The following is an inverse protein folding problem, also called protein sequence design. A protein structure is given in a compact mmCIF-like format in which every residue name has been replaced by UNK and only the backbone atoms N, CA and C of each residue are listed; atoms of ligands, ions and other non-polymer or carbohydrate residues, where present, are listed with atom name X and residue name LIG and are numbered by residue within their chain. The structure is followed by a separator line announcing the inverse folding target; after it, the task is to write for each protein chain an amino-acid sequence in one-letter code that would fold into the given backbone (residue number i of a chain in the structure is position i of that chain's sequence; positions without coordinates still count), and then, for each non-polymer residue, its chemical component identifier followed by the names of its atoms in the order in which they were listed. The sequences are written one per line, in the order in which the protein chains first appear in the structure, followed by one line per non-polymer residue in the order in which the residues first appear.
data_IF_753916755177
#
_entry.id   IF_753916755177
#
_cell.length_a   1.000
_cell.length_b   1.000
_cell.length_c   1.000
_cell.angle_alpha   90.00
_cell.angle_beta   90.00
_cell.angle_gamma   90.00
#
_symmetry.space_group_name_H-M   'P 1'
#
loop_
_entity.id
_entity.type
_entity.pdbx_description
1 polymer ?
#
# COMPACT_ATOMS: atom_id res chain seq x y z
N UNK A 1 -11.44 -10.52 43.96
CA UNK A 1 -11.90 -10.10 42.83
C UNK A 1 -10.99 -11.02 42.20
N UNK A 2 -9.59 -12.10 42.04
CA UNK A 2 -9.82 -13.25 41.24
C UNK A 2 -10.88 -14.19 41.54
N UNK A 3 -11.38 -14.58 42.19
CA UNK A 3 -12.62 -15.28 42.24
C UNK A 3 -14.03 -15.05 41.60
N UNK A 4 -14.24 -13.79 41.48
CA UNK A 4 -15.59 -13.55 40.80
C UNK A 4 -15.40 -13.39 39.25
N UNK A 5 -14.15 -13.04 38.95
CA UNK A 5 -13.55 -13.09 37.65
C UNK A 5 -13.93 -14.67 36.97
N UNK A 6 -13.15 -15.99 37.26
CA UNK A 6 -13.15 -17.02 37.21
C UNK A 6 -14.78 -17.93 37.82
N UNK A 7 -15.14 -17.39 38.60
CA UNK A 7 -16.52 -17.60 39.09
C UNK A 7 -17.49 -17.28 37.33
N UNK A 8 -17.36 -16.05 36.94
CA UNK A 8 -18.01 -15.52 35.58
C UNK A 8 -17.71 -16.44 34.25
N UNK A 9 -16.07 -17.08 33.77
CA UNK A 9 -15.92 -17.77 33.10
C UNK A 9 -16.60 -18.94 33.15
N UNK A 10 -16.42 -19.51 34.34
CA UNK A 10 -17.14 -21.29 34.76
C UNK A 10 -18.68 -21.02 33.80
N UNK A 11 -19.38 -20.24 34.61
CA UNK A 11 -20.83 -19.74 34.59
C UNK A 11 -21.32 -19.48 32.82
N UNK A 12 -19.98 -18.65 32.00
CA UNK A 12 -19.99 -18.39 30.57
C UNK A 12 -19.90 -19.42 30.10
N UNK A 13 -18.46 -20.45 30.02
CA UNK A 13 -18.79 -21.95 29.87
C UNK A 13 -19.34 -22.90 29.77
N UNK A 14 -20.19 -22.96 30.87
CA UNK A 14 -21.29 -23.39 31.03
C UNK A 14 -22.34 -23.32 30.34
N UNK A 15 -22.99 -22.19 30.46
CA UNK A 15 -23.94 -21.48 29.64
C UNK A 15 -23.62 -21.61 27.86
N UNK A 16 -22.67 -21.64 27.57
CA UNK A 16 -22.51 -21.47 26.15
C UNK A 16 -22.09 -23.36 25.60
N UNK A 17 -22.42 -24.33 26.31
CA UNK A 17 -22.13 -25.39 26.74
C UNK A 17 -23.46 -26.01 26.26
N UNK A 18 -24.32 -25.36 27.47
CA UNK A 18 -25.70 -25.74 27.34
C UNK A 18 -26.46 -25.06 26.43
N UNK A 19 -26.25 -23.82 25.37
CA UNK A 19 -26.60 -23.38 24.39
C UNK A 19 -26.42 -24.35 23.48
N UNK A 20 -25.08 -25.05 23.18
CA UNK A 20 -24.90 -25.89 22.34
C UNK A 20 -25.69 -27.43 22.05
N UNK A 21 -25.45 -27.80 23.32
CA UNK A 21 -26.69 -28.70 23.68
C UNK A 21 -28.21 -28.42 23.38
N UNK A 22 -28.48 -27.85 23.79
CA UNK A 22 -30.11 -27.12 23.38
C UNK A 22 -30.51 -26.97 21.90
N UNK A 23 -29.61 -26.15 21.37
CA UNK A 23 -30.25 -25.13 20.16
C UNK A 23 -29.15 -25.74 18.87
N UNK A 24 -28.43 -27.02 18.29
CA UNK A 24 -27.24 -27.62 17.51
C UNK A 24 -27.35 -26.81 16.44
N UNK A 25 -29.04 -26.33 15.95
CA UNK A 25 -29.28 -26.37 14.54
C UNK A 25 -29.04 -24.79 14.02
N UNK A 26 -29.02 -24.22 15.34
CA UNK A 26 -29.13 -22.61 15.25
C UNK A 26 -27.75 -22.41 15.31
N UNK A 27 -26.84 -23.12 16.23
CA UNK A 27 -25.61 -22.68 16.48
C UNK A 27 -25.19 -23.02 15.06
N UNK A 28 -25.39 -24.65 14.44
CA UNK A 28 -24.69 -24.89 13.16
C UNK A 28 -24.81 -23.40 11.58
N UNK A 29 -25.60 -23.60 11.62
CA UNK A 29 -26.15 -22.31 11.02
C UNK A 29 -26.07 -20.78 11.32
N UNK A 30 -25.83 -20.39 12.56
CA UNK A 30 -24.85 -19.60 12.94
C UNK A 30 -23.39 -19.35 12.44
N UNK A 31 -22.58 -20.53 12.82
CA UNK A 31 -21.43 -20.95 12.41
C UNK A 31 -20.87 -21.11 10.93
N UNK A 32 -21.91 -21.79 10.04
CA UNK A 32 -21.92 -21.71 8.98
C UNK A 32 -21.98 -20.15 8.10
N UNK A 33 -22.83 -19.43 8.72
CA UNK A 33 -22.89 -17.99 8.43
C UNK A 33 -21.96 -17.20 8.53
N UNK A 34 -21.18 -17.55 9.20
CA UNK A 34 -20.10 -17.05 9.94
C UNK A 34 -18.73 -17.35 9.17
N UNK A 35 -18.86 -18.54 8.63
CA UNK A 35 -17.44 -19.47 8.04
C UNK A 35 -17.74 -18.86 6.16
N UNK A 36 -18.94 -18.18 6.10
CA UNK A 36 -19.47 -17.65 5.10
C UNK A 36 -18.82 -16.13 4.41
N UNK A 37 -18.45 -15.30 5.91
CA UNK A 37 -18.29 -13.96 5.87
C UNK A 37 -16.83 -13.87 4.72
N UNK A 38 -16.68 -12.89 4.34
CA UNK A 38 -14.90 -12.12 4.17
C UNK A 38 -14.16 -12.40 5.13
N UNK A 39 -12.94 -13.05 5.24
CA UNK A 39 -12.09 -12.99 6.57
C UNK A 39 -11.76 -11.60 7.34
N UNK A 40 -12.00 -10.49 6.93
CA UNK A 40 -11.76 -9.37 6.87
C UNK A 40 -12.68 -9.33 7.86
N UNK A 41 -14.07 -9.64 8.03
CA UNK A 41 -15.26 -9.09 8.90
C UNK A 41 -15.67 -10.26 9.69
N UNK A 42 -14.71 -11.47 9.33
CA UNK A 42 -14.98 -12.82 10.44
C UNK A 42 -13.68 -12.15 11.32
N UNK A 43 -12.50 -11.41 10.99
CA UNK A 43 -11.36 -11.22 11.50
C UNK A 43 -11.50 -9.98 12.68
N UNK A 44 -12.75 -8.93 12.51
CA UNK A 44 -12.94 -7.98 13.09
C UNK A 44 -13.54 -8.14 13.98
N UNK A 45 -15.07 -9.26 14.03
CA UNK A 45 -15.67 -9.85 15.06
C UNK A 45 -14.84 -10.25 16.03
N UNK A 46 -13.62 -11.25 15.95
CA UNK A 46 -12.72 -11.43 16.58
C UNK A 46 -11.92 -10.61 17.02
N UNK A 47 -11.61 -9.26 16.62
CA UNK A 47 -10.62 -8.51 17.36
C UNK A 47 -11.60 -7.34 18.20
N UNK A 48 -12.82 -7.29 18.00
CA UNK A 48 -13.90 -6.69 18.76
C UNK A 48 -13.89 -7.45 20.00
N UNK A 49 -14.20 -8.65 20.08
CA UNK A 49 -14.20 -9.50 21.47
C UNK A 49 -12.97 -9.92 22.52
N UNK A 50 -11.52 -9.48 21.32
CA UNK A 50 -10.16 -9.73 21.97
C UNK A 50 -9.94 -7.96 22.43
N UNK A 51 -10.41 -7.23 22.13
CA UNK A 51 -10.37 -5.68 22.45
C UNK A 51 -10.28 -5.34 23.66
N UNK A 52 -11.50 -5.45 24.55
CA UNK A 52 -11.16 -5.83 26.16
C UNK A 52 -9.83 -6.75 26.84
N UNK A 53 -9.60 -7.81 26.35
CA UNK A 53 -8.12 -8.25 26.42
C UNK A 53 -6.66 -7.50 26.01
N UNK A 54 -6.80 -6.82 25.06
CA UNK A 54 -6.13 -5.46 24.28
C UNK A 54 -5.56 -4.23 25.29
N UNK A 55 -6.80 -4.24 25.58
CA UNK A 55 -6.74 -2.73 26.74
C UNK A 55 -6.23 -3.17 27.96
N UNK A 56 -6.54 -4.39 28.45
CA UNK A 56 -5.91 -4.29 30.05
C UNK A 56 -4.62 -5.06 29.62
N UNK A 57 -4.00 -5.37 28.16
CA UNK A 57 -2.64 -5.48 28.58
C UNK A 57 -1.87 -4.43 28.24
N UNK A 58 -2.27 -3.09 27.63
CA UNK A 58 -1.71 -2.01 26.91
C UNK A 58 -1.80 -1.38 29.00
N UNK A 59 -2.82 -1.51 29.37
CA UNK A 59 -2.41 -1.28 30.81
C UNK A 59 -1.84 -1.63 32.02
N UNK A 60 -1.34 -2.56 31.69
CA UNK A 60 -0.32 -3.19 32.52
C UNK A 60 1.31 -3.36 32.44
N UNK A 61 1.24 -2.76 30.64
CA UNK A 61 2.43 -2.54 30.41
C UNK A 61 3.22 -1.21 30.23
N UNK A 62 2.08 -0.35 30.10
CA UNK A 62 2.21 0.77 30.73
C UNK A 62 2.11 1.39 32.13
N UNK A 63 1.77 0.23 33.02
CA UNK A 63 2.00 0.50 34.44
C UNK A 63 3.18 -0.23 34.71
N UNK A 64 4.00 -1.28 34.05
CA UNK A 64 4.91 -1.47 34.47
C UNK A 64 6.36 -1.46 33.92
N UNK A 65 6.11 -0.71 32.85
CA UNK A 65 7.22 0.06 31.74
C UNK A 65 8.13 -1.22 30.79
N UNK A 66 7.20 -2.25 30.47
CA UNK A 66 7.45 -3.30 29.56
C UNK A 66 7.32 -3.26 29.33
N UNK A 67 7.49 -3.69 27.68
CA UNK A 67 6.95 -3.28 26.37
C UNK A 67 6.90 -5.10 25.45
N UNK A 68 6.17 -5.97 25.98
CA UNK A 68 6.79 -7.39 25.50
C UNK A 68 5.76 -8.03 25.16
N UNK A 69 4.44 -7.76 25.01
CA UNK A 69 3.14 -7.83 23.96
C UNK A 69 2.83 -6.99 22.92
N UNK A 70 2.71 -5.58 23.43
CA UNK A 70 2.66 -4.55 22.43
C UNK A 70 3.54 -4.68 21.34
N UNK A 71 4.68 -5.39 21.75
CA UNK A 71 5.68 -5.61 20.54
C UNK A 71 4.99 -6.94 19.43
N UNK A 72 4.35 -7.40 19.81
CA UNK A 72 3.91 -8.02 18.71
C UNK A 72 2.31 -7.63 18.37
N UNK A 73 1.52 -6.94 19.06
CA UNK A 73 0.40 -5.98 18.03
C UNK A 73 0.68 -5.40 17.56
N UNK A 74 1.71 -4.62 17.95
CA UNK A 74 2.22 -3.28 17.05
C UNK A 74 3.04 -4.09 16.07
N UNK A 75 2.99 -5.15 15.86
CA UNK A 75 4.04 -5.69 14.44
C UNK A 75 3.16 -4.80 13.44
N UNK A 76 3.87 -3.43 13.08
CA UNK A 76 3.38 -2.85 11.63
C UNK A 76 3.85 -3.91 10.95
N UNK A 77 2.44 -4.49 10.00
CA UNK A 77 3.04 -5.62 9.55
C UNK A 77 3.70 -5.67 8.34
N UNK A 78 4.49 -6.29 8.81
CA UNK A 78 5.94 -6.54 8.72
C UNK A 78 6.76 -6.07 7.11
N UNK A 79 6.88 -4.68 7.03
CA UNK A 79 7.34 -4.23 5.90
C UNK A 79 8.66 -5.25 5.67
N UNK A 80 8.09 -6.08 4.45
CA UNK A 80 9.30 -6.90 3.81
C UNK A 80 10.75 -6.05 3.70
N UNK A 81 11.39 -5.82 4.48
CA UNK A 81 12.13 -4.62 4.90
C UNK A 81 13.10 -5.27 3.42
N UNK A 82 12.87 -4.85 2.12
CA UNK A 82 13.54 -4.94 1.23
C UNK A 82 15.02 -4.34 1.07
N UNK A 83 15.97 -5.29 1.39
CA UNK A 83 17.33 -5.09 1.66
C UNK A 83 17.72 -4.22 0.57
N UNK A 84 18.44 -2.94 1.19
CA UNK A 84 19.16 -2.03 0.88
C UNK A 84 20.86 -2.64 0.25
N UNK A 85 21.33 -2.48 -1.14
CA UNK A 85 22.70 -3.07 -0.78
C UNK A 85 23.14 -1.90 -1.76
N UNK A 86 22.64 -0.59 -2.18
CA UNK A 86 23.34 0.49 -2.95
C UNK A 86 22.28 1.69 -2.92
N UNK A 87 22.40 2.78 -2.38
CA UNK A 87 21.63 4.19 -2.41
C UNK A 87 22.09 5.22 -4.15
N UNK A 88 20.96 5.24 -4.68
CA UNK A 88 21.45 5.93 -5.77
C UNK A 88 20.92 7.37 -5.96
N UNK A 89 21.49 8.41 -5.03
CA UNK A 89 20.56 9.87 -5.54
C UNK A 89 20.95 10.12 -6.51
N UNK A 90 19.28 10.93 -6.74
CA UNK A 90 19.00 11.44 -7.76
C UNK A 90 18.67 12.92 -7.85
N UNK A 91 18.53 13.96 -8.57
CA UNK A 91 18.24 15.18 -8.67
C UNK A 91 16.80 15.28 -9.29
N UNK A 92 15.97 14.56 -8.47
CA UNK A 92 14.35 14.24 -9.39
C UNK A 92 13.92 15.42 -10.08
N UNK A 93 14.33 16.63 -9.48
CA UNK A 93 13.86 18.06 -9.94
C UNK A 93 13.73 18.25 -11.35
N UNK A 94 14.89 17.56 -11.99
CA UNK A 94 15.65 18.07 -13.58
C UNK A 94 15.21 16.74 -14.28
N UNK A 95 13.98 16.09 -13.58
CA UNK A 95 13.25 15.06 -14.74
C UNK A 95 12.06 15.22 -15.12
N UNK A 96 12.10 14.83 -16.76
CA UNK A 96 10.48 15.06 -17.07
C UNK A 96 9.71 13.75 -16.56
N UNK A 97 8.37 13.44 -16.36
CA UNK A 97 7.58 12.60 -15.15
C UNK A 97 6.09 12.66 -15.89
N UNK A 98 6.43 11.67 -15.77
CA UNK A 98 4.90 10.69 -17.02
C UNK A 98 4.60 10.05 -16.04
N UNK A 99 3.02 9.51 -16.02
CA UNK A 99 2.50 8.51 -15.56
C UNK A 99 1.74 7.89 -17.05
N UNK A 100 2.14 6.69 -16.99
CA UNK A 100 1.37 5.66 -18.24
C UNK A 100 0.13 5.05 -17.66
N UNK A 101 -0.91 5.77 -18.11
CA UNK A 101 -2.38 4.92 -17.55
C UNK A 101 -2.50 4.13 -18.51
N UNK A 102 -2.77 2.24 -18.51
CA UNK A 102 -3.62 2.00 -19.75
C UNK A 102 -5.09 1.72 -19.49
N UNK A 103 -5.40 2.93 -19.64
CA UNK A 103 -7.14 3.75 -19.60
C UNK A 103 -7.02 5.01 -20.51
N UNK A 104 -8.29 5.23 -21.29
CA UNK A 104 -8.41 6.42 -21.49
C UNK A 104 -9.84 7.31 -21.21
N UNK A 105 -10.13 6.73 -19.89
CA UNK A 105 -11.26 7.04 -18.71
C UNK A 105 -11.09 8.51 -18.66
N UNK A 106 -11.87 9.29 -18.27
CA UNK A 106 -12.23 10.74 -18.17
C UNK A 106 -12.21 10.67 -16.86
N UNK A 107 -12.02 10.16 -15.83
CA UNK A 107 -12.11 9.52 -14.48
C UNK A 107 -10.50 9.90 -14.23
N UNK A 108 -9.95 9.83 -14.37
CA UNK A 108 -8.48 9.94 -14.78
C UNK A 108 -8.17 11.80 -14.05
N UNK A 109 -9.22 12.37 -14.73
CA UNK A 109 -8.73 14.44 -14.44
C UNK A 109 -9.75 14.10 -12.84
N UNK A 110 -10.46 13.36 -12.08
CA UNK A 110 -11.06 13.35 -11.37
C UNK A 110 -10.12 12.43 -9.98
N UNK A 111 -9.52 11.50 -10.58
CA UNK A 111 -8.44 10.61 -9.50
C UNK A 111 -7.21 11.73 -9.45
N UNK A 112 -6.82 12.73 -10.41
CA UNK A 112 -5.41 13.41 -9.82
C UNK A 112 -6.00 14.48 -9.26
N UNK A 113 -6.86 15.48 -9.35
CA UNK A 113 -7.95 16.23 -8.35
C UNK A 113 -7.73 16.00 -7.09
N UNK A 114 -8.39 14.51 -6.78
CA UNK A 114 -8.43 13.79 -5.04
C UNK A 114 -7.17 13.74 -4.81
N UNK A 115 -6.05 13.07 -5.64
CA UNK A 115 -4.83 13.12 -5.05
C UNK A 115 -3.89 14.48 -4.68
N UNK A 116 -4.01 15.10 -5.44
CA UNK A 116 -3.51 16.48 -5.19
C UNK A 116 -4.43 17.39 -3.77
N UNK A 117 -5.10 17.27 -3.68
CA UNK A 117 -6.39 17.60 -2.51
C UNK A 117 -5.94 16.60 -1.02
N UNK A 118 -5.62 15.49 -1.42
CA UNK A 118 -4.92 14.07 -0.26
C UNK A 118 -3.35 14.92 -0.14
N UNK A 119 -2.76 15.16 -0.75
CA UNK A 119 -1.12 15.34 -0.78
C UNK A 119 -0.52 16.23 -1.10
N UNK A 120 0.03 17.38 -0.18
CA UNK A 120 0.50 19.15 -0.59
C UNK A 120 1.59 18.49 -1.67
N UNK A 121 2.38 17.44 -1.50
CA UNK A 121 3.72 17.21 -2.40
C UNK A 121 2.94 16.49 -4.11
N UNK A 122 1.80 16.56 -4.04
CA UNK A 122 1.24 16.21 -5.37
C UNK A 122 1.37 17.95 -6.01
N UNK A 123 1.67 18.22 -7.12
CA UNK A 123 1.72 19.42 -7.50
C UNK A 123 1.50 19.69 -8.61
N UNK A 124 0.14 19.45 -9.59
CA UNK A 124 -0.68 19.32 -10.90
C UNK A 124 -0.29 20.79 -11.62
N UNK A 125 0.20 21.96 -10.65
CA UNK A 125 0.97 23.05 -11.90
C UNK A 125 1.31 22.53 -12.97
N UNK A 126 0.62 22.82 -14.24
CA UNK A 126 0.86 22.76 -15.71
C UNK A 126 0.72 21.32 -16.23
N UNK A 127 0.18 20.81 -15.24
CA UNK A 127 0.29 19.29 -15.80
C UNK A 127 -0.56 19.40 -17.27
N UNK A 128 -0.58 18.00 -18.09
CA UNK A 128 -0.75 18.00 -19.08
C UNK A 128 -1.18 16.06 -19.18
N UNK A 129 -2.16 15.92 -19.81
CA UNK A 129 -2.76 14.66 -20.36
C UNK A 129 -3.58 14.49 -21.78
N UNK A 130 -2.49 13.75 -22.54
CA UNK A 130 -2.84 13.32 -23.78
C UNK A 130 -3.17 11.46 -23.75
N UNK A 131 -4.28 11.54 -24.19
CA UNK A 131 -4.83 10.27 -24.49
C UNK A 131 -5.22 9.84 -26.29
N UNK A 132 -4.63 8.51 -25.87
CA UNK A 132 -4.55 7.93 -27.45
C UNK A 132 -5.80 7.18 -27.27
N UNK A 133 -5.78 5.91 -28.64
CA UNK A 133 -6.92 4.98 -28.20
C UNK A 133 -7.33 4.21 -27.37
N UNK A 134 -6.27 4.09 -26.93
CA UNK A 134 -5.98 2.66 -25.98
C UNK A 134 -5.04 3.07 -24.27
N UNK A 135 -4.84 3.65 -24.41
CA UNK A 135 -3.78 4.66 -23.19
C UNK A 135 -3.60 5.92 -23.15
N UNK A 136 -3.51 6.48 -21.54
CA UNK A 136 -3.29 8.07 -21.39
C UNK A 136 -1.95 7.88 -21.12
N UNK A 137 -1.45 9.36 -20.86
CA UNK A 137 0.14 9.96 -20.56
C UNK A 137 -0.48 11.14 -19.89
N UNK A 138 0.07 11.01 -18.46
CA UNK A 138 0.00 12.55 -17.60
C UNK A 138 1.34 12.64 -17.41
N UNK A 139 1.56 13.99 -18.16
CA UNK A 139 2.93 14.76 -17.67
C UNK A 139 2.71 15.85 -16.24
N UNK A 140 3.48 15.38 -15.41
CA UNK A 140 3.45 16.02 -13.94
C UNK A 140 4.86 16.96 -13.65
N UNK A 141 5.19 18.17 -14.38
CA UNK A 141 6.18 18.38 -14.31
C UNK A 141 6.82 18.57 -13.08
N UNK A 142 5.90 19.41 -12.17
CA UNK A 142 6.47 20.48 -10.90
C UNK A 142 6.54 18.95 -9.66
N UNK A 143 5.41 18.15 -9.73
CA UNK A 143 5.15 17.10 -9.03
C UNK A 143 6.92 16.59 -7.63
N UNK A 144 6.96 16.86 -6.67
CA UNK A 144 7.87 15.82 -6.39
C UNK A 144 8.89 14.69 -6.28
N UNK A 145 9.72 14.15 -5.87
CA UNK A 145 9.85 12.93 -5.78
C UNK A 145 8.83 11.94 -5.33
N UNK A 146 8.87 12.05 -4.07
CA UNK A 146 7.42 11.57 -3.07
C UNK A 146 5.90 11.80 -3.94
N UNK A 147 5.70 13.07 -3.76
CA UNK A 147 4.49 13.43 -4.67
C UNK A 147 4.15 11.90 -6.30
N UNK A 148 5.13 12.26 -6.62
CA UNK A 148 5.45 11.41 -7.76
C UNK A 148 4.97 10.15 -7.70
N UNK A 149 6.09 9.11 -6.96
CA UNK A 149 5.62 8.24 -6.51
C UNK A 149 4.64 7.57 -5.61
N UNK A 150 3.55 8.95 -4.65
CA UNK A 150 2.28 8.99 -4.65
C UNK A 150 1.32 8.86 -5.26
N UNK A 151 1.13 9.44 -6.26
CA UNK A 151 0.11 9.60 -7.12
C UNK A 151 0.15 8.42 -8.42
N UNK A 152 1.58 7.33 -8.18
CA UNK A 152 1.56 6.12 -9.24
C UNK A 152 0.60 5.02 -8.06
N UNK A 153 1.35 4.88 -7.02
CA UNK A 153 0.21 4.37 -6.30
C UNK A 153 -1.31 4.60 -5.92
N UNK A 154 -1.52 5.85 -5.83
CA UNK A 154 -2.91 6.50 -6.03
C UNK A 154 -3.37 5.83 -7.04
N UNK A 155 -3.20 5.85 -8.20
CA UNK A 155 -3.72 5.59 -9.64
C UNK A 155 -3.64 4.19 -9.78
N UNK A 156 -3.07 3.45 -9.13
CA UNK A 156 -2.81 2.16 -9.28
C UNK A 156 -3.99 1.50 -8.20
N UNK A 157 -4.23 2.06 -7.13
CA UNK A 157 -5.24 1.61 -6.23
C UNK A 157 -6.86 1.95 -6.74
N UNK A 158 -7.08 2.91 -7.38
CA UNK A 158 -8.22 3.41 -7.91
C UNK A 158 -8.56 2.45 -9.17
N UNK A 159 -7.34 2.94 -10.29
CA UNK A 159 -7.65 1.30 -11.73
C UNK A 159 -7.19 0.37 -11.25
N UNK A 160 -7.75 -0.29 -10.46
CA UNK A 160 -7.04 -2.06 -10.01
C UNK A 160 -7.02 -2.57 -10.99
N UNK A 161 -7.87 -2.99 -12.29
CA UNK A 161 -7.89 -3.59 -13.43
C UNK A 161 -7.14 -2.73 -14.88
N UNK A 162 -6.50 -1.43 -14.29
CA UNK A 162 -5.70 -1.07 -15.45
C UNK A 162 -3.66 -1.21 -14.98
N UNK A 163 -3.07 -1.17 -16.02
CA UNK A 163 -1.74 -1.17 -15.61
C UNK A 163 -1.62 0.54 -15.53
N UNK A 164 -0.65 0.68 -14.29
CA UNK A 164 0.05 1.69 -14.48
C UNK A 164 1.12 1.81 -13.94
N UNK A 165 1.70 2.65 -15.03
CA UNK A 165 3.38 2.69 -14.84
C UNK A 165 4.26 4.19 -14.75
N UNK A 166 4.54 4.65 -13.96
CA UNK A 166 5.67 5.66 -14.02
C UNK A 166 7.10 5.89 -14.61
N UNK A 167 6.65 6.53 -15.28
CA UNK A 167 8.41 6.67 -16.26
C UNK A 167 8.62 8.38 -15.79
N UNK A 168 10.37 8.48 -15.18
CA UNK A 168 10.90 9.41 -14.68
C UNK A 168 12.66 9.73 -15.62
N UNK A 169 12.91 10.60 -16.60
CA UNK A 169 13.91 10.85 -17.52
C UNK A 169 14.58 11.94 -17.53
N UNK A 170 16.15 12.33 -17.23
CA UNK A 170 16.36 13.61 -17.72
C UNK A 170 17.64 13.53 -18.36
N UNK A 171 17.35 12.28 -19.50
CA UNK A 171 18.13 12.42 -20.85
C UNK A 171 19.16 10.88 -20.68
N UNK A 172 19.70 11.40 -19.39
CA UNK A 172 20.94 10.43 -18.55
C UNK A 172 20.53 9.30 -17.78
N UNK A 173 20.16 9.75 -17.25
CA UNK A 173 19.06 8.59 -16.06
C UNK A 173 17.61 8.44 -16.60
N UNK A 174 17.12 7.26 -16.84
CA UNK A 174 15.66 6.96 -16.64
C UNK A 174 15.19 5.91 -15.89
N UNK A 175 14.17 5.62 -15.46
CA UNK A 175 14.04 5.16 -14.91
C UNK A 175 12.22 4.56 -14.94
N UNK A 176 11.61 3.67 -14.76
CA UNK A 176 10.55 2.96 -14.84
C UNK A 176 9.83 3.12 -12.85
N UNK A 177 8.78 2.87 -12.35
CA UNK A 177 8.23 2.38 -11.64
C UNK A 177 6.67 2.39 -11.51
N UNK A 178 6.46 0.75 -10.52
CA UNK A 178 5.05 0.61 -10.38
C UNK A 178 4.99 0.56 -8.81
N UNK A 179 3.69 0.54 -8.46
CA UNK A 179 3.16 0.00 -7.14
C UNK A 179 3.48 -1.37 -7.14
N UNK A 180 3.99 -1.81 -6.18
CA UNK A 180 4.34 -3.05 -5.47
C UNK A 180 3.09 -3.81 -4.71
N UNK A 181 2.11 -3.87 -5.33
CA UNK A 181 0.85 -4.69 -4.99
C UNK A 181 0.86 -5.64 -3.39
N UNK A 182 2.25 -5.89 -3.28
CA UNK A 182 2.30 -7.09 -2.57
C UNK A 182 3.16 -6.57 -0.78
N UNK A 183 2.81 -5.28 -1.06
CA UNK A 183 3.53 -3.94 0.54
C UNK A 183 2.72 -2.86 0.12
N UNK A 184 2.81 -2.53 1.66
CA UNK A 184 1.81 -1.43 1.77
C UNK A 184 2.71 -0.49 1.89
N UNK A 185 2.69 0.50 0.48
CA UNK A 185 3.12 1.76 0.04
C UNK A 185 4.53 1.46 -0.16
N UNK A 186 5.09 0.79 -0.62
CA UNK A 186 6.57 0.38 -1.61
C UNK A 186 5.88 0.56 -3.33
N UNK A 187 6.85 1.06 -3.45
CA UNK A 187 7.00 1.04 -5.14
C UNK A 187 8.49 -0.07 -5.34
N UNK A 188 8.37 -0.64 -6.53
CA UNK A 188 9.26 -0.89 -7.38
C UNK A 188 9.59 -0.41 -8.55
N UNK A 189 10.76 -0.90 -9.23
CA UNK A 189 11.07 -0.04 -10.54
C UNK A 189 12.64 -0.86 -10.89
N UNK A 190 12.39 -0.31 -12.37
CA UNK A 190 13.90 -0.56 -13.24
C UNK A 190 14.20 0.53 -13.77
N UNK A 191 15.41 0.72 -13.44
CA UNK A 191 16.48 2.02 -14.29
C UNK A 191 16.66 1.42 -15.76
N UNK A 192 17.35 2.86 -17.01
CA UNK A 192 17.56 2.55 -18.01
C UNK A 192 19.11 1.17 -18.07
N UNK A 193 19.36 1.47 -17.29
CA UNK A 193 20.98 0.08 -17.16
C UNK A 193 20.10 -0.76 -16.89
N UNK A 194 19.07 -1.69 -16.67
CA UNK A 194 18.19 -2.65 -15.77
C UNK A 194 18.63 -2.75 -14.39
N UNK A 195 19.31 -1.95 -13.52
CA UNK A 195 19.38 -1.92 -11.92
C UNK A 195 18.09 -1.54 -11.68
N UNK A 196 17.43 -3.22 -10.79
CA UNK A 196 16.12 -3.26 -10.05
C UNK A 196 16.55 -2.11 -8.98
N UNK A 197 15.43 -1.28 -8.28
CA UNK A 197 15.36 -0.41 -7.23
C UNK A 197 13.56 -0.55 -6.59
N UNK A 198 13.74 -0.10 -5.16
CA UNK A 198 12.68 0.09 -4.36
C UNK A 198 12.37 1.59 -3.71
N UNK A 199 11.76 2.04 -3.36
CA UNK A 199 11.30 3.08 -2.71
C UNK A 199 10.20 2.73 -2.12
N UNK A 200 10.27 3.57 -1.01
CA UNK A 200 8.75 4.03 0.41
C UNK A 200 8.55 4.82 0.93
N UNK A 201 7.15 4.99 0.47
CA UNK A 201 6.24 6.47 0.57
C UNK A 201 6.77 6.72 1.98
N UNK A 202 6.61 5.55 3.25
CA UNK A 202 6.69 5.67 4.28
C UNK A 202 8.15 6.49 4.54
N UNK A 203 9.44 5.81 4.24
CA UNK A 203 10.74 6.48 4.83
C UNK A 203 10.93 7.84 4.19
N UNK A 204 10.63 7.60 2.76
CA UNK A 204 10.61 8.99 2.09
C UNK A 204 9.83 10.12 2.04
N UNK A 205 9.14 10.06 2.70
CA UNK A 205 8.30 11.35 3.17
C UNK A 205 9.08 12.47 2.99
N UNK A 206 10.30 11.89 4.07
CA UNK A 206 11.47 13.79 4.42
C UNK A 206 12.04 14.11 2.71
N UNK A 207 11.85 13.32 1.84
CA UNK A 207 11.93 14.02 0.45
C UNK A 207 13.48 13.28 0.05
N UNK A 208 13.67 12.15 0.69
CA UNK A 208 14.55 11.05 0.16
C UNK A 208 14.50 10.76 -1.20
N UNK A 209 15.24 11.66 -1.82
CA UNK A 209 15.35 11.32 -3.54
C UNK A 209 16.42 10.72 -3.51
N UNK A 210 16.17 9.26 -3.31
CA UNK A 210 17.18 7.76 -3.62
C UNK A 210 16.55 7.03 -4.30
N UNK A 211 16.99 6.41 -4.85
CA UNK A 211 16.95 4.91 -5.10
C UNK A 211 17.42 3.52 -4.32
N UNK A 212 16.74 2.75 -3.93
CA UNK A 212 17.16 2.02 -3.13
C UNK A 212 17.85 0.71 -4.23
N UNK A 213 18.78 0.45 -4.97
CA UNK A 213 18.94 -1.01 -5.33
C UNK A 213 19.25 -1.95 -4.73
N UNK A 214 18.51 -3.04 -5.68
CA UNK A 214 18.67 -4.34 -5.31
C UNK A 214 18.18 -5.07 -6.26
N UNK A 215 19.22 -6.16 -6.43
CA UNK A 215 18.83 -7.02 -7.68
C UNK A 215 17.43 -8.62 -7.22
N UNK A 216 17.93 -8.36 -6.29
CA UNK A 216 16.71 -9.45 -5.99
C UNK A 216 15.52 -9.32 -5.78
N UNK A 217 15.55 -7.78 -6.25
CA UNK A 217 13.67 -7.92 -6.09
C UNK A 217 13.09 -8.59 -7.40
N UNK A 218 11.68 -9.01 -7.54
CA UNK A 218 10.66 -9.44 -7.99
C UNK A 218 10.12 -8.37 -8.95
N UNK A 219 10.51 -8.38 -10.33
CA UNK A 219 9.77 -6.95 -10.91
C UNK A 219 8.77 -7.59 -12.43
N UNK A 220 8.33 -7.59 -12.16
CA UNK A 220 6.56 -8.83 -13.34
C UNK A 220 6.24 -7.41 -13.85
N UNK A 221 7.23 -7.01 -14.85
CA UNK A 221 6.85 -6.57 -16.00
C UNK A 221 8.29 -6.56 -16.80
N UNK A 222 7.39 -6.54 -18.33
CA UNK A 222 8.21 -7.08 -19.98
C UNK A 222 8.50 -5.15 -20.04
N UNK A 223 8.45 -4.32 -19.60
CA UNK A 223 7.90 -2.86 -20.03
C UNK A 223 9.40 -2.33 -19.56
N UNK A 224 9.88 -1.61 -20.70
CA UNK A 224 11.19 -0.95 -20.60
C UNK A 224 10.97 0.37 -20.65
N UNK A 225 12.14 1.15 -20.05
CA UNK A 225 12.11 2.67 -19.93
C UNK A 225 12.09 2.61 -21.74
N UNK A 226 12.73 1.79 -22.18
CA UNK A 226 12.58 2.76 -23.66
C UNK A 226 11.33 2.59 -24.71
N UNK A 227 10.33 1.35 -23.52
CA UNK A 227 9.54 0.89 -24.53
C UNK A 227 8.41 2.20 -23.80
N UNK A 228 8.40 2.65 -22.91
CA UNK A 228 7.06 3.57 -22.32
C UNK A 228 7.75 5.20 -22.84
N UNK A 229 9.18 5.11 -23.34
CA UNK A 229 9.26 6.30 -24.13
C UNK A 229 8.80 6.82 -25.50
N UNK A 230 8.68 5.59 -26.00
CA UNK A 230 8.02 5.70 -27.38
C UNK A 230 6.48 5.91 -27.10
N UNK A 231 5.90 5.02 -25.86
CA UNK A 231 4.37 5.47 -25.76
C UNK A 231 4.50 6.72 -25.15
N UNK A 232 5.29 7.50 -24.89
CA UNK A 232 5.02 9.24 -24.80
C UNK A 232 5.07 9.95 -25.65
N UNK A 233 6.04 9.90 -26.48
CA UNK A 233 6.27 10.12 -27.83
C UNK A 233 5.30 10.12 -29.09
N UNK A 234 4.21 8.88 -28.45
CA UNK A 234 3.39 8.80 -29.89
C UNK A 234 1.79 9.48 -29.27
N UNK A 235 1.88 9.70 -27.93
CA UNK A 235 0.85 9.94 -26.86
C UNK A 235 0.98 11.48 -27.21
N UNK A 236 2.34 12.30 -27.07
CA UNK A 236 2.22 13.48 -27.17
C UNK A 236 2.96 14.30 -28.35
#
# INVERSE_FOLDING_TARGET
MKYVFEGLIIIGIVALIVTIIKYPKDVGRGILGMLLLPFERMWGIIRFFLLPLELIILYLEKKFEVNYLTKYIDREPSTTKKKTKERKQINFQNFRKYIIVNSTSEQIESELNEADECCPEVNLEDHSIARTDSYSVIEIPRTGFYGYNFMIQWLTNNFTKNQIVGLASNGRTRFLTISNTEGDNDMIGRTNTGKKFWVSLYDDLDNKQFLRINQELELNSELTTESLEKMVKNAM
#
